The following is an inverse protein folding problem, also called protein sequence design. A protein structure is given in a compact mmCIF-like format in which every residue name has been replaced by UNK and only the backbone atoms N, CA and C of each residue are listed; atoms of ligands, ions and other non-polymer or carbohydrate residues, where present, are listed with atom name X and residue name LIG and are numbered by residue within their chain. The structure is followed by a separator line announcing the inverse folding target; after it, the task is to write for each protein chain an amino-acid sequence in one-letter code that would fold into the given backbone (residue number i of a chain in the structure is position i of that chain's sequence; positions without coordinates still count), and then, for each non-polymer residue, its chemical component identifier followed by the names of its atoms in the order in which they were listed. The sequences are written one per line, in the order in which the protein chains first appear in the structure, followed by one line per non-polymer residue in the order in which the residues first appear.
data_IF_455909094310
#
_entry.id   IF_455909094310
#
_cell.length_a   1.000
_cell.length_b   1.000
_cell.length_c   1.000
_cell.angle_alpha   90.00
_cell.angle_beta   90.00
_cell.angle_gamma   90.00
#
_symmetry.space_group_name_H-M   'P 1'
#
loop_
_entity.id
_entity.type
_entity.pdbx_description
1 polymer ?
#
# COMPACT_ATOMS: atom_id res chain seq x y z
N UNK A 1 25.36 -17.75 -0.92
CA UNK A 1 25.06 -18.46 0.46
C UNK A 1 24.03 -18.87 0.49
N UNK A 2 23.82 -20.38 0.24
CA UNK A 2 22.48 -20.76 0.48
C UNK A 2 22.98 -20.84 2.22
N UNK A 3 22.30 -19.68 3.26
CA UNK A 3 22.42 -19.60 4.69
C UNK A 3 21.44 -21.36 4.78
N UNK A 4 21.89 -22.41 5.04
CA UNK A 4 20.78 -23.66 5.34
C UNK A 4 20.21 -23.13 6.95
N UNK A 5 19.29 -22.45 6.72
CA UNK A 5 18.44 -22.14 7.85
C UNK A 5 17.38 -23.44 8.37
N UNK A 6 18.10 -24.53 8.47
CA UNK A 6 17.35 -25.52 8.75
C UNK A 6 16.54 -25.32 10.31
N UNK A 7 15.64 -25.33 10.18
CA UNK A 7 14.48 -25.88 11.25
C UNK A 7 14.83 -24.79 12.31
N UNK A 8 15.20 -24.04 13.27
CA UNK A 8 14.88 -23.79 14.30
C UNK A 8 15.28 -22.10 14.71
N UNK A 9 15.56 -21.54 13.93
CA UNK A 9 15.58 -20.52 13.84
C UNK A 9 15.19 -19.16 13.18
N UNK A 10 13.49 -18.34 13.45
CA UNK A 10 12.79 -18.22 12.67
C UNK A 10 13.28 -16.31 12.57
N UNK A 11 12.67 -16.37 11.32
CA UNK A 11 13.20 -14.34 11.63
C UNK A 11 12.65 -13.98 12.40
N UNK A 12 11.68 -14.06 13.12
CA UNK A 12 10.44 -13.59 14.34
C UNK A 12 11.58 -13.58 15.94
N UNK A 13 12.35 -14.76 15.62
CA UNK A 13 12.93 -15.07 16.47
C UNK A 13 14.34 -14.37 17.06
N UNK A 14 14.87 -13.71 15.38
CA UNK A 14 16.44 -13.01 15.66
C UNK A 14 15.60 -11.22 16.17
N UNK A 15 14.63 -11.10 15.47
CA UNK A 15 14.35 -9.50 15.22
C UNK A 15 13.20 -9.03 15.51
N UNK A 16 12.47 -10.07 16.10
CA UNK A 16 10.90 -10.21 16.79
C UNK A 16 9.55 -9.62 15.67
N UNK A 17 10.34 -9.75 14.34
CA UNK A 17 9.41 -9.32 12.98
C UNK A 17 9.19 -10.27 12.35
N UNK A 18 8.48 -10.58 11.88
CA UNK A 18 7.69 -11.90 10.82
C UNK A 18 8.46 -11.65 9.45
N UNK A 19 7.81 -10.14 9.43
CA UNK A 19 8.31 -9.56 7.81
C UNK A 19 9.35 -8.68 8.04
N UNK A 20 10.64 -9.28 8.06
CA UNK A 20 12.10 -8.08 7.69
C UNK A 20 12.57 -8.49 6.34
N UNK A 21 12.69 -6.97 6.07
CA UNK A 21 13.19 -6.62 4.83
C UNK A 21 14.75 -7.14 4.79
N UNK A 22 15.44 -6.89 5.83
CA UNK A 22 16.74 -7.84 5.83
C UNK A 22 17.02 -9.15 5.47
N UNK A 23 15.65 -9.63 5.67
CA UNK A 23 16.00 -11.39 5.34
C UNK A 23 14.71 -11.98 4.51
N UNK A 24 14.70 -10.71 3.37
CA UNK A 24 13.67 -11.00 2.10
C UNK A 24 12.29 -11.30 2.24
N UNK A 25 12.01 -11.03 3.29
CA UNK A 25 10.26 -10.77 3.71
C UNK A 25 9.99 -11.94 4.16
N UNK A 26 9.18 -12.54 3.58
CA UNK A 26 7.71 -13.26 3.69
C UNK A 26 8.37 -14.57 2.88
N UNK A 27 8.67 -15.91 3.41
CA UNK A 27 9.40 -17.24 2.86
C UNK A 27 7.98 -17.42 1.79
N UNK A 28 8.22 -18.33 0.83
CA UNK A 28 6.98 -18.76 0.08
C UNK A 28 6.75 -19.95 0.61
N UNK A 29 5.65 -20.22 0.27
CA UNK A 29 5.17 -21.88 1.09
C UNK A 29 5.71 -23.12 0.03
N UNK A 30 5.99 -24.05 0.22
CA UNK A 30 6.89 -25.26 -0.83
C UNK A 30 5.90 -25.50 -2.13
N UNK A 31 4.68 -25.05 -1.72
CA UNK A 31 3.40 -25.47 -3.01
C UNK A 31 3.85 -24.29 -3.87
N UNK A 32 3.76 -23.13 -3.46
CA UNK A 32 3.64 -22.05 -4.30
C UNK A 32 5.14 -22.43 -4.97
N UNK A 33 6.54 -22.38 -4.28
CA UNK A 33 7.20 -22.65 -5.26
C UNK A 33 7.63 -23.72 -6.25
N UNK A 34 7.10 -24.83 -5.69
CA UNK A 34 6.82 -25.84 -6.90
C UNK A 34 6.15 -25.54 -7.96
N UNK A 35 4.97 -24.24 -7.86
CA UNK A 35 4.22 -24.30 -8.73
C UNK A 35 4.73 -23.20 -9.70
N UNK A 36 5.31 -22.29 -8.89
CA UNK A 36 5.97 -21.19 -9.71
C UNK A 36 7.17 -22.04 -10.86
N UNK A 37 7.84 -22.93 -10.19
CA UNK A 37 8.81 -23.43 -11.32
C UNK A 37 8.68 -24.47 -12.11
N UNK A 38 7.41 -24.59 -12.52
CA UNK A 38 6.49 -25.56 -12.82
C UNK A 38 6.26 -24.28 -14.61
N UNK A 39 5.43 -23.21 -13.87
CA UNK A 39 4.65 -22.28 -14.51
C UNK A 39 6.03 -21.90 -15.67
N UNK A 40 7.49 -21.41 -15.02
CA UNK A 40 8.23 -21.09 -15.53
C UNK A 40 9.09 -21.71 -17.06
N UNK A 41 9.56 -23.03 -16.60
CA UNK A 41 9.50 -24.14 -17.55
C UNK A 41 8.80 -24.26 -19.19
N UNK A 42 7.88 -23.67 -19.76
CA UNK A 42 7.12 -24.01 -20.35
C UNK A 42 6.20 -22.68 -20.50
N UNK A 43 5.70 -22.65 -21.59
CA UNK A 43 4.46 -21.84 -22.25
C UNK A 43 3.52 -21.45 -21.29
N UNK A 44 3.20 -20.56 -21.12
CA UNK A 44 2.44 -19.70 -20.17
C UNK A 44 1.27 -18.41 -20.90
N UNK A 45 0.08 -19.10 -20.84
CA UNK A 45 -1.19 -18.24 -21.47
C UNK A 45 -1.54 -16.99 -20.21
N UNK A 46 -0.46 -16.63 -19.98
CA UNK A 46 -0.43 -15.42 -18.93
C UNK A 46 -1.20 -14.10 -19.82
N UNK A 47 -0.98 -13.74 -21.04
CA UNK A 47 -1.54 -12.94 -22.12
C UNK A 47 -2.75 -13.50 -23.08
N UNK A 48 -3.05 -14.86 -23.00
CA UNK A 48 -4.12 -15.22 -23.69
C UNK A 48 -4.82 -15.84 -23.44
N UNK A 49 -6.48 -15.49 -23.20
CA UNK A 49 -7.73 -15.87 -23.17
C UNK A 49 -7.89 -17.13 -23.62
N UNK A 50 -8.05 -18.70 -23.02
CA UNK A 50 -8.10 -19.64 -23.78
C UNK A 50 -9.74 -19.96 -24.06
N UNK A 51 -10.33 -19.05 -23.06
CA UNK A 51 -11.85 -19.21 -23.58
C UNK A 51 -12.38 -18.67 -24.89
N UNK A 52 -11.90 -17.56 -25.31
CA UNK A 52 -11.90 -16.34 -26.54
C UNK A 52 -11.08 -16.73 -27.61
N UNK A 53 -9.77 -17.30 -27.29
CA UNK A 53 -9.11 -17.86 -28.20
C UNK A 53 -8.66 -16.56 -28.12
N UNK A 54 -8.31 -15.36 -27.74
CA UNK A 54 -7.80 -13.87 -28.23
C UNK A 54 -6.56 -13.90 -27.05
N UNK A 55 -5.92 -12.51 -27.60
CA UNK A 55 -5.10 -11.97 -26.21
C UNK A 55 -6.10 -11.58 -25.24
N UNK A 56 -5.75 -11.69 -23.97
CA UNK A 56 -6.27 -11.33 -22.76
C UNK A 56 -5.11 -10.06 -21.78
N UNK A 57 -5.73 -9.66 -20.90
CA UNK A 57 -5.18 -8.83 -19.76
C UNK A 57 -3.82 -9.50 -18.87
N UNK A 58 -3.02 -9.44 -18.88
CA UNK A 58 -1.52 -10.01 -17.70
C UNK A 58 -2.47 -10.26 -16.52
N UNK A 59 -3.20 -8.98 -16.18
CA UNK A 59 -3.64 -8.94 -14.25
C UNK A 59 -4.81 -9.54 -14.47
N UNK A 60 -5.97 -9.78 -15.12
CA UNK A 60 -7.21 -10.33 -15.12
C UNK A 60 -7.33 -10.97 -13.79
N UNK A 61 -6.43 -12.66 -14.22
CA UNK A 61 -6.64 -13.53 -13.33
C UNK A 61 -5.95 -13.34 -11.88
N UNK A 62 -5.19 -12.13 -11.72
CA UNK A 62 -4.95 -12.39 -10.17
C UNK A 62 -5.67 -11.09 -9.53
N UNK A 63 -6.39 -9.91 -10.30
CA UNK A 63 -7.33 -8.97 -10.18
C UNK A 63 -8.73 -9.54 -9.58
N UNK A 64 -8.99 -11.07 -10.43
CA UNK A 64 -9.98 -11.72 -9.88
C UNK A 64 -10.18 -12.03 -8.40
N UNK A 65 -8.90 -12.92 -8.42
CA UNK A 65 -8.48 -13.77 -7.22
C UNK A 65 -8.61 -12.42 -6.07
N UNK A 66 -7.89 -11.58 -6.04
CA UNK A 66 -7.93 -10.66 -5.29
C UNK A 66 -8.93 -10.45 -4.91
N UNK A 67 -9.89 -9.50 -5.45
CA UNK A 67 -11.24 -9.14 -5.69
C UNK A 67 -11.93 -10.74 -4.95
N UNK A 68 -12.05 -11.48 -4.98
CA UNK A 68 -12.97 -13.19 -4.42
C UNK A 68 -12.04 -13.17 -2.84
N UNK A 69 -10.99 -12.87 -2.69
CA UNK A 69 -10.43 -12.48 -1.42
C UNK A 69 -10.54 -11.66 -0.47
N UNK A 70 -10.66 -10.68 -0.88
CA UNK A 70 -10.76 -8.93 -0.65
C UNK A 70 -12.04 -8.42 -0.31
N UNK A 71 -12.92 -8.97 -1.35
CA UNK A 71 -14.72 -8.37 -1.32
C UNK A 71 -14.01 -7.08 -2.18
N UNK A 72 -13.22 -6.38 -2.54
CA UNK A 72 -13.36 -5.33 -3.13
C UNK A 72 -13.50 -5.38 -4.77
N UNK A 73 -14.34 -4.36 -5.21
CA UNK A 73 -14.75 -4.31 -6.72
C UNK A 73 -13.61 -4.39 -7.90
N UNK A 74 -12.70 -4.37 -7.58
CA UNK A 74 -11.22 -3.99 -8.54
C UNK A 74 -9.85 -4.64 -7.52
N UNK A 75 -8.95 -4.85 -8.38
CA UNK A 75 -7.43 -4.79 -7.61
C UNK A 75 -6.74 -5.00 -9.06
N UNK A 76 -5.52 -4.42 -8.96
CA UNK A 76 -4.04 -4.34 -9.32
C UNK A 76 -3.23 -4.73 -8.39
N UNK A 77 -2.38 -5.37 -9.26
CA UNK A 77 -1.11 -5.63 -8.68
C UNK A 77 0.06 -4.50 -8.96
N UNK A 78 1.11 -4.16 -8.57
CA UNK A 78 2.22 -3.21 -8.49
C UNK A 78 3.14 -3.78 -8.34
N UNK A 79 4.85 -3.76 -8.10
CA UNK A 79 5.88 -4.28 -8.21
C UNK A 79 6.18 -4.51 -6.15
N UNK A 80 5.73 -3.20 -6.10
CA UNK A 80 6.13 -2.70 -4.65
C UNK A 80 5.11 -1.62 -4.02
N UNK A 81 5.05 -1.01 -3.01
CA UNK A 81 4.01 -0.17 -2.08
C UNK A 81 4.50 1.03 -2.59
N UNK A 82 6.08 1.24 -2.57
CA UNK A 82 5.85 2.68 -3.40
C UNK A 82 5.31 3.06 -4.77
N UNK A 83 5.14 2.29 -5.99
CA UNK A 83 4.59 1.98 -6.80
C UNK A 83 2.67 2.14 -6.82
N UNK A 84 2.39 1.55 -5.88
CA UNK A 84 0.82 1.16 -5.53
C UNK A 84 0.54 2.86 -4.83
N UNK A 85 1.51 3.36 -3.62
CA UNK A 85 0.74 4.61 -3.52
C UNK A 85 1.03 5.63 -4.54
N UNK A 86 2.26 5.80 -5.67
CA UNK A 86 2.61 6.23 -6.90
C UNK A 86 0.77 6.57 -7.87
N UNK A 87 1.08 5.21 -8.25
CA UNK A 87 -0.46 4.83 -8.81
C UNK A 87 -1.55 5.74 -8.46
N UNK A 88 -1.68 5.25 -7.35
CA UNK A 88 -2.74 5.56 -6.62
C UNK A 88 -3.08 7.62 -6.73
N UNK A 89 -2.20 7.85 -5.98
CA UNK A 89 -1.92 9.63 -6.05
C UNK A 89 -1.68 10.23 -7.27
N UNK A 90 -1.28 9.56 -8.84
CA UNK A 90 -1.30 9.52 -9.91
C UNK A 90 -2.89 9.77 -10.72
N UNK A 91 -3.41 8.70 -9.93
CA UNK A 91 -4.73 7.98 -10.70
C UNK A 91 -5.95 9.26 -10.13
N UNK A 92 -5.88 9.58 -8.68
CA UNK A 92 -6.59 10.56 -8.36
C UNK A 92 -6.58 11.92 -7.47
N UNK A 93 -5.12 12.26 -7.96
CA UNK A 93 -5.17 14.00 -7.37
C UNK A 93 -3.79 14.29 -8.67
N UNK A 94 -3.70 13.51 -9.07
CA UNK A 94 -2.65 13.90 -10.43
C UNK A 94 -3.28 15.92 -10.20
N UNK A 95 -2.00 17.21 -9.74
CA UNK A 95 -1.90 18.48 -9.93
C UNK A 95 -2.90 19.01 -9.17
N UNK A 96 -3.74 17.86 -7.79
CA UNK A 96 -4.42 18.61 -6.75
C UNK A 96 -3.80 17.93 -5.45
N UNK A 97 -4.10 18.61 -3.93
CA UNK A 97 -3.89 17.79 -3.10
C UNK A 97 -4.32 17.08 -2.22
N UNK A 98 -2.71 16.05 -2.01
CA UNK A 98 -3.40 14.98 -0.97
C UNK A 98 -2.92 15.46 0.30
N UNK A 99 -4.15 15.20 1.32
CA UNK A 99 -4.22 15.19 2.84
C UNK A 99 -4.10 14.50 3.57
N UNK A 100 -3.01 14.65 4.50
CA UNK A 100 -1.96 13.63 5.17
C UNK A 100 -2.20 14.03 6.33
N UNK A 101 -2.06 13.21 7.73
CA UNK A 101 -1.66 13.61 8.72
C UNK A 101 0.01 14.05 9.06
N UNK A 102 0.13 14.63 9.68
CA UNK A 102 1.91 15.00 10.07
C UNK A 102 2.67 14.04 10.69
N UNK A 103 1.61 13.09 11.29
CA UNK A 103 1.69 11.70 12.00
C UNK A 103 2.31 10.75 11.34
N UNK A 104 1.32 10.74 10.25
CA UNK A 104 1.71 10.15 9.12
C UNK A 104 2.79 10.31 7.94
N UNK A 105 3.65 10.82 8.02
CA UNK A 105 4.58 11.33 7.31
C UNK A 105 5.80 10.40 7.28
N UNK A 106 5.85 9.45 7.20
CA UNK A 106 6.94 8.10 7.03
C UNK A 106 8.18 8.20 5.89
N UNK A 107 9.16 8.00 6.64
CA UNK A 107 10.50 7.41 5.75
C UNK A 107 10.75 5.97 6.24
N UNK A 108 10.80 5.37 5.34
CA UNK A 108 11.07 3.87 5.10
C UNK A 108 12.30 3.30 4.66
N UNK A 109 13.52 2.19 4.69
CA UNK A 109 14.02 1.76 3.95
C UNK A 109 15.30 2.96 3.54
N UNK A 110 15.90 2.47 2.34
CA UNK A 110 16.74 3.24 1.42
C UNK A 110 16.36 4.53 1.06
N UNK A 111 15.79 5.41 1.69
CA UNK A 111 15.12 6.94 1.22
C UNK A 111 13.96 6.75 1.13
N UNK A 112 12.85 5.98 0.80
CA UNK A 112 11.13 5.95 0.31
C UNK A 112 10.69 7.51 2.06
N UNK A 113 10.52 8.28 1.01
CA UNK A 113 9.55 9.05 2.21
C UNK A 113 8.37 9.35 1.36
N UNK A 114 7.56 9.44 2.15
CA UNK A 114 6.03 9.60 1.39
C UNK A 114 5.89 11.02 1.07
N UNK A 115 6.56 12.15 1.54
CA UNK A 115 6.22 13.44 0.52
C UNK A 115 6.71 13.57 -0.75
N UNK A 116 7.99 12.64 -0.72
CA UNK A 116 8.49 12.61 -2.33
C UNK A 116 7.79 11.99 -2.79
N UNK A 117 7.24 11.06 -2.48
CA UNK A 117 6.59 9.55 -3.86
C UNK A 117 5.12 10.86 -3.77
N UNK A 118 4.30 11.45 -3.06
CA UNK A 118 3.28 12.40 -3.55
C UNK A 118 3.90 13.40 -4.60
N UNK A 119 4.90 13.82 -4.40
CA UNK A 119 5.15 14.86 -4.92
C UNK A 119 5.52 14.44 -6.55
N UNK A 120 6.43 13.47 -6.44
CA UNK A 120 6.97 12.68 -7.72
C UNK A 120 5.83 12.41 -8.44
N UNK A 121 4.72 11.80 -8.02
CA UNK A 121 3.48 11.87 -8.85
C UNK A 121 2.34 12.47 -9.37
N UNK A 122 2.77 13.96 -9.46
CA UNK A 122 2.37 15.22 -9.57
C UNK A 122 1.63 15.90 -8.64
N UNK A 123 1.18 15.33 -7.67
CA UNK A 123 0.18 16.01 -6.52
C UNK A 123 1.12 16.74 -5.45
N UNK A 124 0.29 17.55 -4.81
CA UNK A 124 0.62 18.53 -3.70
C UNK A 124 0.50 18.09 -2.64
N UNK A 125 1.55 18.13 -1.21
CA UNK A 125 1.53 17.44 -0.11
C UNK A 125 0.69 18.61 0.44
N UNK A 126 -0.51 18.10 1.07
CA UNK A 126 -1.27 19.07 2.51
C UNK A 126 -1.07 18.59 3.77
N UNK A 127 -0.33 19.04 4.41
CA UNK A 127 -0.26 18.40 5.96
C UNK A 127 -1.23 19.05 6.75
N UNK A 128 -2.29 18.01 7.80
CA UNK A 128 -3.07 18.22 9.11
C UNK A 128 -2.51 17.89 10.08
N UNK A 129 -2.99 18.60 11.20
CA UNK A 129 -2.98 18.48 12.54
C UNK A 129 -1.14 18.43 12.90
N UNK A 130 -1.14 17.83 14.19
CA UNK A 130 0.54 17.83 14.38
C UNK A 130 1.48 16.38 14.13
N UNK A 131 2.23 16.45 14.88
CA UNK A 131 3.20 15.27 15.01
C UNK A 131 2.36 13.90 15.72
N UNK A 132 2.11 14.04 16.86
CA UNK A 132 1.08 13.46 18.01
C UNK A 132 -0.08 13.22 17.35
N UNK A 133 -0.74 14.11 17.39
CA UNK A 133 -1.91 14.83 17.65
C UNK A 133 -2.56 15.44 15.96
N UNK A 134 -3.81 14.62 15.65
CA UNK A 134 -4.65 14.61 13.96
C UNK A 134 -5.54 14.20 14.40
N UNK A 135 -6.54 15.20 14.30
CA UNK A 135 -8.13 14.96 14.82
C UNK A 135 -8.91 14.85 13.34
N UNK A 136 -10.19 14.53 13.56
CA UNK A 136 -11.13 14.16 12.17
C UNK A 136 -11.28 15.89 12.04
N UNK A 137 -11.45 16.85 12.83
CA UNK A 137 -11.77 18.44 12.52
C UNK A 137 -10.40 18.76 11.62
N UNK A 138 -9.18 18.27 11.61
CA UNK A 138 -8.03 18.94 10.82
C UNK A 138 -8.26 18.14 9.37
N UNK A 139 -8.83 17.54 8.86
CA UNK A 139 -8.98 17.15 7.75
C UNK A 139 -10.51 17.74 7.50
N UNK A 140 -10.84 17.52 8.02
CA UNK A 140 -12.46 18.21 7.58
C UNK A 140 -12.00 19.75 7.12
N UNK A 141 -11.11 20.67 7.86
CA UNK A 141 -10.44 22.16 7.68
C UNK A 141 -9.86 21.98 6.49
N UNK A 142 -9.14 20.98 5.88
CA UNK A 142 -8.33 21.27 4.89
C UNK A 142 -9.41 20.76 3.60
N UNK A 143 -10.53 20.15 4.02
CA UNK A 143 -10.58 19.59 2.53
C UNK A 143 -11.00 21.00 1.71
N UNK A 144 -11.07 21.21 0.66
CA UNK A 144 -11.05 22.42 -0.93
C UNK A 144 -11.03 21.74 -1.60
N UNK A 145 -11.34 22.74 -2.51
CA UNK A 145 -11.49 22.39 -4.02
C UNK A 145 -10.47 21.88 -4.60
N UNK A 146 -9.21 22.11 -4.63
CA UNK A 146 -7.96 21.22 -4.68
C UNK A 146 -7.88 19.90 -4.22
N UNK A 147 -8.64 19.82 -2.89
CA UNK A 147 -8.74 18.61 -2.68
C UNK A 147 -8.02 17.34 -3.52
N UNK A 148 -7.38 15.98 -3.88
CA UNK A 148 -7.58 15.35 -5.01
C UNK A 148 -8.29 14.37 -3.80
N UNK A 149 -7.61 13.78 -2.64
CA UNK A 149 -7.79 12.43 -1.85
C UNK A 149 -7.42 12.98 -0.53
N UNK A 150 -7.67 11.79 0.43
CA UNK A 150 -7.32 12.20 1.58
C UNK A 150 -6.42 10.64 1.59
N UNK A 151 -5.30 10.59 2.17
CA UNK A 151 -4.25 9.33 2.42
C UNK A 151 -3.80 9.37 3.87
N UNK A 152 -4.93 7.98 4.00
CA UNK A 152 -4.12 7.38 5.71
C UNK A 152 -2.70 6.53 5.47
N UNK A 153 -1.58 6.45 6.41
CA UNK A 153 -0.51 5.46 6.26
C UNK A 153 -0.34 4.91 7.30
N UNK A 154 -0.55 3.67 7.25
CA UNK A 154 0.02 2.94 8.38
C UNK A 154 1.41 3.51 9.09
N UNK A 155 2.02 3.46 10.33
CA UNK A 155 3.50 4.03 10.58
C UNK A 155 3.75 2.06 11.18
N UNK A 156 4.73 1.63 10.41
CA UNK A 156 5.06 0.59 10.18
C UNK A 156 6.59 0.38 11.16
N UNK A 157 7.14 1.45 11.07
CA UNK A 157 8.60 1.04 11.29
C UNK A 157 8.81 2.12 12.84
N UNK A 158 7.53 3.04 13.17
CA UNK A 158 7.68 4.07 14.39
C UNK A 158 6.20 4.05 15.13
N UNK A 159 6.54 4.48 16.09
CA UNK A 159 5.57 4.59 17.58
C UNK A 159 5.55 5.53 17.90
N UNK A 160 4.12 6.57 18.20
CA UNK A 160 4.47 7.97 18.74
C UNK A 160 3.55 7.55 20.42
N UNK A 161 3.94 7.67 21.57
CA UNK A 161 3.73 7.79 22.62
C UNK A 161 4.02 8.76 23.58
N UNK A 162 2.53 8.71 24.13
CA UNK A 162 2.34 9.55 25.00
C UNK A 162 1.03 10.34 24.89
N UNK A 163 1.10 11.83 24.86
CA UNK A 163 -0.34 12.11 24.46
C UNK A 163 -0.78 12.57 22.81
N UNK A 164 -1.38 11.06 22.48
CA UNK A 164 -1.63 11.11 21.61
C UNK A 164 -2.72 11.19 20.66
N UNK A 165 -3.40 11.35 19.46
CA UNK A 165 -4.70 11.27 19.18
C UNK A 165 -4.50 10.81 17.84
N UNK A 166 -5.55 9.87 17.34
CA UNK A 166 -5.35 10.20 15.61
C UNK A 166 -6.93 9.98 14.55
N UNK A 167 -6.91 9.96 13.81
CA UNK A 167 -8.14 10.00 13.14
C UNK A 167 -8.05 8.09 12.66
N UNK A 168 -9.38 7.42 13.10
CA UNK A 168 -9.83 6.29 12.72
C UNK A 168 -9.57 6.33 11.00
N UNK A 169 -9.61 5.06 10.61
CA UNK A 169 -9.83 4.42 9.04
C UNK A 169 -11.38 4.68 8.86
N UNK A 170 -12.33 4.52 9.87
CA UNK A 170 -13.54 4.79 9.23
C UNK A 170 -14.33 5.99 9.22
N UNK A 171 -13.78 7.07 10.39
CA UNK A 171 -14.10 8.43 10.38
C UNK A 171 -13.71 9.07 9.31
N UNK A 172 -12.25 9.01 9.12
CA UNK A 172 -11.78 9.56 7.52
C UNK A 172 -12.38 8.74 6.20
N UNK A 173 -12.97 7.92 6.65
CA UNK A 173 -13.72 7.24 5.32
C UNK A 173 -15.46 8.06 5.09
N UNK A 174 -15.82 7.96 6.03
CA UNK A 174 -17.37 8.36 6.21
C UNK A 174 -17.24 10.25 5.80
N UNK A 175 -15.88 10.98 6.25
CA UNK A 175 -15.77 12.44 5.58
C UNK A 175 -15.22 12.50 4.22
N UNK A 176 -14.80 11.48 4.13
CA UNK A 176 -14.07 11.46 2.28
C UNK A 176 -15.44 11.08 1.67
N UNK A 177 -16.97 10.27 1.80
CA UNK A 177 -17.96 10.42 1.67
C UNK A 177 -18.46 11.28 1.39
N UNK A 178 -18.56 11.99 2.86
CA UNK A 178 -19.75 13.38 3.20
C UNK A 178 -19.36 14.66 1.79
N UNK A 179 -18.06 14.43 1.57
CA UNK A 179 -17.10 15.53 0.80
C UNK A 179 -17.24 15.15 -1.07
N UNK A 180 -17.53 13.73 -1.25
CA UNK A 180 -17.01 13.18 -1.98
C UNK A 180 -15.42 13.16 -2.48
N UNK A 181 -14.77 13.28 -2.02
CA UNK A 181 -13.07 12.90 -1.87
C UNK A 181 -13.03 11.34 -1.72
N UNK A 182 -12.10 10.58 -2.36
CA UNK A 182 -11.34 9.62 -2.71
C UNK A 182 -10.85 9.49 -1.17
N UNK A 183 -11.09 8.40 -0.50
CA UNK A 183 -9.84 7.81 0.52
C UNK A 183 -9.30 6.59 0.30
N UNK A 184 -7.90 7.00 0.49
CA UNK A 184 -6.70 6.08 0.22
C UNK A 184 -5.90 5.84 1.49
N UNK A 185 -5.74 4.58 1.77
CA UNK A 185 -5.31 3.61 2.73
C UNK A 185 -4.08 2.71 2.70
N UNK A 186 -2.96 3.00 2.87
CA UNK A 186 -1.54 2.64 2.37
C UNK A 186 -1.61 1.84 3.86
N UNK A 187 -1.59 0.39 4.14
CA UNK A 187 -1.55 -0.41 5.24
C UNK A 187 -0.25 -0.56 5.43
N UNK A 188 0.93 0.03 4.71
CA UNK A 188 2.35 -0.71 4.87
C UNK A 188 2.52 -1.95 4.26
N UNK A 189 3.88 -2.49 5.16
CA UNK A 189 4.38 -4.07 4.16
C UNK A 189 5.38 -4.27 5.38
#
# INVERSE_FOLDING_TARGET
YRCDWSSDVCSSDLTGVILSTNLGRAPLPDLASQRFYEAIKGYSNLEFDLAEGKRGERTDTVSKLLSLITGCEAAIVVNNNASAVMLAVKALADGKEVVVSRGELIEIGGSFRLPDVIEASGARLKEVGTTNRTRLSDYKQAIGEQTGMLLKCHRSNYQIVGFTEETEAAELSALGKEHSVPVVFDLGG
#
